data_IF_946201875928
#
_entry.id   IF_946201875928
#
_cell.length_a   1.000
_cell.length_b   1.000
_cell.length_c   1.000
_cell.angle_alpha   90.00
_cell.angle_beta   90.00
_cell.angle_gamma   90.00
#
_symmetry.space_group_name_H-M   'P 1'
#
loop_
_entity.id
_entity.type
_entity.pdbx_description
1 polymer ?
#
# COMPACT_ATOMS: atom_id res chain seq x y z
N UNK A 1 -40.06 47.28 28.52
CA UNK A 1 -39.51 46.45 28.04
C UNK A 1 -38.58 46.31 26.67
N UNK A 2 -37.14 46.10 27.19
CA UNK A 2 -36.17 46.17 25.97
C UNK A 2 -36.12 44.52 25.25
N UNK A 3 -36.42 45.07 23.87
CA UNK A 3 -35.98 43.88 23.03
C UNK A 3 -34.83 42.50 23.46
N UNK A 4 -34.43 41.43 24.14
CA UNK A 4 -33.04 41.19 23.68
C UNK A 4 -33.16 41.05 22.26
N UNK A 5 -31.74 41.42 21.94
CA UNK A 5 -31.58 41.12 20.30
C UNK A 5 -31.69 39.63 20.37
N UNK A 6 -32.21 39.36 18.96
CA UNK A 6 -31.90 38.22 18.60
C UNK A 6 -30.63 37.58 17.82
N UNK A 7 -29.88 36.65 18.75
CA UNK A 7 -29.16 35.81 18.13
C UNK A 7 -29.08 35.74 16.65
N UNK A 8 -28.21 35.96 15.52
CA UNK A 8 -27.99 35.70 14.35
C UNK A 8 -27.83 34.04 14.20
N UNK A 9 -28.73 33.46 14.34
CA UNK A 9 -28.07 31.77 13.51
C UNK A 9 -26.84 31.66 12.59
N UNK A 10 -26.18 31.17 12.95
CA UNK A 10 -25.25 31.54 12.16
C UNK A 10 -25.57 30.49 10.86
N UNK A 11 -25.14 30.72 9.59
CA UNK A 11 -25.48 29.77 8.49
C UNK A 11 -25.12 28.52 8.37
N UNK A 12 -26.15 27.99 7.85
CA UNK A 12 -25.90 26.21 8.00
C UNK A 12 -24.59 25.78 7.43
N UNK A 13 -24.36 26.57 6.16
CA UNK A 13 -22.67 26.69 5.97
C UNK A 13 -21.67 27.03 6.45
N UNK A 14 -21.78 27.97 7.42
CA UNK A 14 -20.97 28.32 7.97
C UNK A 14 -20.76 27.53 9.00
N UNK A 15 -21.77 27.00 9.81
CA UNK A 15 -21.83 26.28 10.98
C UNK A 15 -21.16 24.66 10.98
N UNK A 16 -21.33 24.03 9.22
CA UNK A 16 -21.00 23.21 8.75
C UNK A 16 -19.30 22.87 8.30
N UNK A 17 -18.79 24.26 8.22
CA UNK A 17 -17.15 24.45 7.93
C UNK A 17 -16.75 24.31 9.34
N UNK A 18 -17.35 25.15 10.22
CA UNK A 18 -16.90 25.51 11.96
C UNK A 18 -16.83 24.02 12.40
N UNK A 19 -17.44 22.68 12.04
CA UNK A 19 -17.24 21.78 12.09
C UNK A 19 -16.50 20.78 11.71
N UNK A 20 -16.12 21.44 10.54
CA UNK A 20 -14.77 20.66 9.58
C UNK A 20 -13.41 21.14 9.85
N UNK A 21 -13.55 22.61 10.59
CA UNK A 21 -12.35 23.50 10.86
C UNK A 21 -11.10 22.62 11.61
N UNK A 22 -11.56 22.20 12.88
CA UNK A 22 -10.63 21.39 13.16
C UNK A 22 -10.09 19.80 12.45
N UNK A 23 -10.61 19.74 11.59
CA UNK A 23 -10.19 18.01 10.78
C UNK A 23 -9.09 18.72 9.76
N UNK A 24 -9.80 19.91 9.04
CA UNK A 24 -8.79 20.76 8.31
C UNK A 24 -7.50 20.98 8.53
N UNK A 25 -7.64 21.55 9.95
CA UNK A 25 -6.10 22.05 10.22
C UNK A 25 -5.17 20.96 10.80
N UNK A 26 -5.56 19.64 11.09
CA UNK A 26 -5.02 18.24 11.43
C UNK A 26 -4.56 18.30 10.01
N UNK A 27 -5.36 18.00 9.04
CA UNK A 27 -4.94 17.70 7.44
C UNK A 27 -3.81 18.86 7.23
N UNK A 28 -3.65 19.98 7.12
CA UNK A 28 -2.95 20.71 7.19
C UNK A 28 -1.38 20.45 7.49
N UNK A 29 -1.87 20.62 9.06
CA UNK A 29 -0.68 20.50 10.11
C UNK A 29 -0.22 19.27 9.67
N UNK A 30 0.01 18.28 9.65
CA UNK A 30 0.23 16.51 9.37
C UNK A 30 0.28 16.03 7.76
N UNK A 31 -0.31 16.82 6.56
CA UNK A 31 0.31 16.33 5.31
C UNK A 31 0.68 17.79 4.51
N UNK A 32 0.39 19.12 4.59
CA UNK A 32 1.06 19.88 4.38
C UNK A 32 2.11 20.62 5.28
N UNK A 33 2.36 20.81 6.24
CA UNK A 33 3.87 21.15 6.99
C UNK A 33 5.13 20.32 6.80
N UNK A 34 4.64 19.26 6.77
CA UNK A 34 5.78 18.42 6.55
C UNK A 34 6.81 18.27 4.98
N UNK A 35 5.89 19.46 4.22
CA UNK A 35 6.34 19.33 3.06
C UNK A 35 7.80 20.84 3.21
N UNK A 36 7.42 21.40 3.89
CA UNK A 36 8.24 22.17 4.36
C UNK A 36 10.22 21.54 4.51
N UNK A 37 9.80 20.41 4.86
CA UNK A 37 11.10 19.79 5.04
C UNK A 37 11.75 19.39 3.51
N UNK A 38 11.31 19.66 2.49
CA UNK A 38 11.51 19.34 0.86
C UNK A 38 12.73 20.31 0.58
N UNK A 39 12.73 21.45 1.57
CA UNK A 39 14.15 22.92 1.72
C UNK A 39 15.12 21.74 1.91
N UNK A 40 15.41 20.68 3.03
CA UNK A 40 16.68 20.10 3.14
C UNK A 40 17.12 19.38 2.06
N UNK A 41 16.18 19.39 0.99
CA UNK A 41 17.30 18.78 -0.47
C UNK A 41 18.12 19.90 -1.31
N UNK A 42 18.32 21.42 -0.86
CA UNK A 42 18.63 21.97 -1.32
C UNK A 42 20.18 22.95 -0.73
N UNK A 43 20.12 22.27 0.61
CA UNK A 43 21.43 22.54 1.57
C UNK A 43 21.66 21.25 1.80
N UNK A 44 23.12 21.19 2.60
CA UNK A 44 24.32 20.48 3.12
C UNK A 44 23.76 20.10 4.30
N UNK A 45 22.62 19.43 4.48
CA UNK A 45 22.30 19.45 5.88
C UNK A 45 22.60 18.25 6.54
N UNK A 46 22.88 18.77 7.77
CA UNK A 46 23.59 17.49 8.79
C UNK A 46 23.29 18.06 10.32
N UNK A 47 22.31 17.16 11.00
CA UNK A 47 21.74 16.98 12.20
C UNK A 47 23.12 16.72 13.27
N UNK A 48 23.12 17.66 14.32
CA UNK A 48 21.77 18.68 14.89
C UNK A 48 22.10 19.94 14.68
N UNK A 49 22.70 20.45 12.91
CA UNK A 49 22.93 21.85 12.84
C UNK A 49 21.35 22.29 12.38
N UNK A 50 21.43 23.68 12.93
CA UNK A 50 20.68 24.59 12.64
C UNK A 50 20.43 24.64 10.97
N UNK A 51 19.68 24.90 9.92
CA UNK A 51 19.44 24.91 8.49
C UNK A 51 20.52 26.14 8.30
N UNK A 52 20.15 27.39 9.17
CA UNK A 52 20.79 28.20 8.73
C UNK A 52 22.42 28.83 8.88
N UNK A 53 22.99 27.47 9.42
CA UNK A 53 24.61 27.27 9.74
C UNK A 53 24.95 26.19 8.46
N UNK A 54 23.68 26.12 7.69
CA UNK A 54 24.19 24.61 6.37
C UNK A 54 24.28 25.74 5.13
N UNK A 55 25.49 25.17 4.60
CA UNK A 55 25.90 25.68 3.46
C UNK A 55 24.69 25.42 1.83
N UNK A 56 24.73 25.99 1.05
CA UNK A 56 23.49 25.85 0.18
C UNK A 56 23.83 25.77 -0.48
N UNK A 57 23.25 24.21 -1.10
CA UNK A 57 23.92 23.43 -2.60
C UNK A 57 23.24 23.43 -3.64
N UNK A 58 21.90 24.24 -3.44
CA UNK A 58 21.34 24.59 -4.88
C UNK A 58 20.80 23.06 -5.57
N UNK A 59 20.91 22.76 -6.42
CA UNK A 59 20.38 21.41 -7.07
C UNK A 59 21.60 20.55 -7.42
N UNK A 60 22.59 20.28 -6.25
CA UNK A 60 23.59 19.79 -6.30
C UNK A 60 23.01 17.76 -6.38
N UNK A 61 22.34 18.04 -4.93
CA UNK A 61 22.11 16.60 -4.79
C UNK A 61 21.14 16.11 -5.95
N UNK A 62 20.29 16.64 -6.73
CA UNK A 62 19.50 16.35 -7.38
C UNK A 62 20.61 15.34 -8.93
N UNK A 63 21.48 16.28 -9.61
CA UNK A 63 22.18 16.13 -10.01
C UNK A 63 23.34 15.02 -9.69
N UNK A 64 23.59 14.89 -8.43
CA UNK A 64 24.42 14.01 -7.62
C UNK A 64 23.95 12.60 -7.80
N UNK A 65 22.65 12.18 -7.47
CA UNK A 65 21.93 11.03 -8.24
C UNK A 65 22.45 10.37 -9.48
N UNK A 66 22.27 11.21 -10.64
CA UNK A 66 22.32 11.03 -12.04
C UNK A 66 23.49 10.95 -12.95
N UNK A 67 24.62 11.54 -11.55
CA UNK A 67 25.90 11.80 -11.90
C UNK A 67 27.06 10.93 -11.68
N UNK A 68 26.85 10.32 -10.41
CA UNK A 68 27.82 9.48 -9.74
C UNK A 68 27.35 7.87 -10.13
N UNK A 69 28.10 7.23 -10.85
CA UNK A 69 28.07 5.88 -11.27
C UNK A 69 27.57 5.13 -10.42
N UNK A 70 28.12 5.15 -8.90
CA UNK A 70 27.68 3.85 -7.39
C UNK A 70 26.55 4.13 -7.56
N UNK A 71 25.44 5.63 -7.09
CA UNK A 71 24.61 6.08 -6.95
C UNK A 71 23.46 5.32 -8.01
N UNK A 72 23.87 5.63 -9.13
CA UNK A 72 22.70 5.18 -10.97
C UNK A 72 22.85 4.06 -10.61
N UNK A 73 23.88 3.33 -10.51
CA UNK A 73 23.87 1.54 -10.35
C UNK A 73 23.03 1.24 -8.74
N UNK A 74 23.02 1.85 -7.77
CA UNK A 74 22.43 1.53 -6.64
C UNK A 74 20.80 2.06 -6.97
N UNK A 75 20.50 3.06 -7.66
CA UNK A 75 19.19 3.49 -7.74
C UNK A 75 18.27 2.41 -8.72
N UNK A 76 19.05 2.14 -9.75
CA UNK A 76 18.58 1.09 -10.97
C UNK A 76 18.48 -0.02 -10.22
N UNK A 77 19.07 -0.69 -9.34
CA UNK A 77 18.53 -2.04 -8.52
C UNK A 77 17.35 -1.48 -7.54
N UNK A 78 17.31 -0.70 -7.05
CA UNK A 78 16.25 -0.33 -5.77
C UNK A 78 14.81 0.11 -7.06
N UNK A 79 14.91 0.41 -8.00
CA UNK A 79 13.97 0.68 -9.46
C UNK A 79 13.29 -0.58 -9.69
N UNK A 80 14.31 -1.27 -10.29
CA UNK A 80 14.14 -2.92 -10.02
C UNK A 80 13.33 -3.63 -9.43
N UNK A 81 13.40 -3.28 -7.94
CA UNK A 81 12.70 -4.39 -7.12
C UNK A 81 11.57 -3.42 -6.60
N UNK A 82 11.46 -2.30 -6.69
CA UNK A 82 9.92 -1.29 -6.86
C UNK A 82 9.26 -1.89 -7.68
N UNK A 83 9.94 -1.59 -8.87
CA UNK A 83 8.87 -2.15 -9.91
C UNK A 83 8.46 -3.69 -9.70
N UNK A 84 9.62 -4.78 -9.60
CA UNK A 84 8.74 -5.38 -9.43
C UNK A 84 8.15 -6.30 -8.35
N UNK A 85 7.80 -5.09 -7.10
CA UNK A 85 7.39 -5.71 -6.52
C UNK A 85 5.72 -5.09 -6.45
N UNK A 86 5.44 -3.90 -6.86
CA UNK A 86 4.68 -3.39 -7.30
C UNK A 86 3.78 -3.71 -8.64
N UNK A 87 4.39 -4.36 -9.52
CA UNK A 87 3.67 -5.07 -10.69
C UNK A 87 3.06 -6.38 -10.14
N UNK A 88 4.17 -7.01 -9.44
CA UNK A 88 3.48 -8.15 -8.74
C UNK A 88 2.26 -8.03 -7.58
N UNK A 89 2.42 -6.43 -7.37
CA UNK A 89 0.86 -6.42 -5.99
C UNK A 89 -0.29 -6.22 -6.93
N UNK A 90 0.29 -5.25 -8.21
CA UNK A 90 -0.98 -5.32 -9.05
C UNK A 90 -1.69 -6.30 -9.53
N UNK A 91 -0.43 -7.29 -9.91
CA UNK A 91 -0.74 -8.39 -10.42
C UNK A 91 -1.60 -9.77 -9.94
N UNK A 92 -1.56 -9.04 -8.34
CA UNK A 92 -2.10 -10.33 -7.46
C UNK A 92 -3.84 -9.11 -6.74
N UNK A 93 -3.84 -7.84 -7.27
CA UNK A 93 -5.20 -7.19 -6.72
C UNK A 93 -6.56 -7.65 -7.08
N UNK A 94 -6.37 -9.07 -8.07
CA UNK A 94 -7.63 -9.45 -8.91
C UNK A 94 -7.76 -11.00 -7.20
N UNK A 95 -6.90 -10.74 -6.73
CA UNK A 95 -7.67 -11.82 -5.02
C UNK A 95 -8.48 -11.41 -4.15
N UNK A 96 -8.54 -10.26 -3.85
CA UNK A 96 -9.33 -10.00 -2.94
C UNK A 96 -10.84 -9.85 -3.43
N UNK A 97 -10.94 -9.46 -4.67
CA UNK A 97 -12.15 -9.69 -5.29
C UNK A 97 -12.90 -10.95 -6.02
N UNK A 98 -11.93 -11.90 -5.89
CA UNK A 98 -12.33 -13.30 -5.78
C UNK A 98 -12.65 -14.11 -4.74
N UNK A 99 -11.95 -13.48 -3.53
CA UNK A 99 -12.15 -14.13 -2.62
C UNK A 99 -13.26 -13.92 -1.98
N UNK A 100 -13.84 -12.49 -1.93
CA UNK A 100 -15.41 -11.46 -1.47
C UNK A 100 -16.60 -12.38 -2.45
N UNK A 101 -16.39 -12.72 -3.26
CA UNK A 101 -17.28 -13.45 -4.62
C UNK A 101 -17.27 -14.82 -4.16
N UNK A 102 -16.46 -15.55 -3.22
CA UNK A 102 -16.61 -16.77 -2.86
C UNK A 102 -16.79 -16.53 -1.51
N UNK A 103 -16.31 -15.70 -0.54
CA UNK A 103 -17.02 -15.47 0.66
C UNK A 103 -18.57 -14.93 0.51
N UNK A 104 -19.24 -14.53 -0.43
CA UNK A 104 -20.59 -14.00 -0.49
C UNK A 104 -21.38 -15.05 -1.05
N UNK A 105 -20.66 -16.14 -1.54
CA UNK A 105 -21.36 -17.56 -1.82
C UNK A 105 -22.29 -18.48 -0.65
N UNK A 106 -21.07 -18.11 0.69
CA UNK A 106 -20.91 -19.25 1.66
C UNK A 106 -22.56 -18.94 2.35
N UNK A 107 -23.33 -19.86 2.04
CA UNK A 107 -24.72 -19.71 2.91
C UNK A 107 -24.64 -19.78 4.91
N UNK A 108 -23.67 -20.24 5.07
CA UNK A 108 -23.64 -20.11 6.92
C UNK A 108 -23.48 -18.72 7.08
N UNK A 109 -24.12 -18.28 7.76
CA UNK A 109 -23.69 -16.65 7.99
C UNK A 109 -22.93 -16.84 9.04
N UNK A 110 -23.13 -17.57 10.06
CA UNK A 110 -21.44 -17.57 11.49
C UNK A 110 -20.26 -18.06 10.40
N UNK A 111 -20.16 -18.94 9.26
CA UNK A 111 -19.19 -19.63 9.01
C UNK A 111 -18.64 -18.57 8.29
N UNK A 112 -19.36 -17.64 7.41
CA UNK A 112 -18.88 -16.55 6.21
C UNK A 112 -18.11 -15.32 7.13
N UNK A 113 -18.84 -15.37 8.45
CA UNK A 113 -18.51 -14.00 9.33
C UNK A 113 -17.02 -14.02 10.43
N UNK A 114 -16.93 -15.90 10.38
CA UNK A 114 -15.58 -16.37 10.97
C UNK A 114 -14.83 -16.51 9.83
N UNK A 115 -14.66 -16.65 8.62
CA UNK A 115 -13.80 -16.59 7.49
C UNK A 115 -13.37 -15.31 7.74
N UNK A 116 -14.35 -14.54 7.01
CA UNK A 116 -14.36 -12.67 7.19
C UNK A 116 -13.29 -12.13 8.17
N UNK A 117 -13.45 -12.43 9.87
CA UNK A 117 -13.20 -11.91 10.37
C UNK A 117 -11.38 -12.24 10.25
N UNK A 118 -11.23 -13.52 10.25
CA UNK A 118 -9.98 -14.43 10.30
C UNK A 118 -9.22 -14.07 9.62
N UNK A 119 -9.53 -13.89 8.29
CA UNK A 119 -9.12 -13.19 7.10
C UNK A 119 -8.45 -11.75 7.25
N UNK A 120 -9.33 -10.63 8.10
CA UNK A 120 -9.65 -9.55 7.93
C UNK A 120 -8.15 -9.00 9.85
N UNK A 121 -7.93 -10.28 10.48
CA UNK A 121 -7.52 -9.79 11.89
C UNK A 121 -5.75 -9.86 11.34
N UNK A 122 -5.21 -10.68 10.39
CA UNK A 122 -3.60 -10.25 10.25
C UNK A 122 -3.37 -8.07 9.49
N UNK A 123 -4.19 -8.02 9.22
CA UNK A 123 -4.47 -6.25 8.44
C UNK A 123 -3.80 -5.28 9.58
N UNK A 124 -4.58 -6.19 11.02
CA UNK A 124 -4.24 -5.01 12.17
C UNK A 124 -3.06 -5.33 13.07
N UNK A 125 -2.37 -6.17 12.58
CA UNK A 125 -1.03 -6.55 13.13
C UNK A 125 0.24 -6.09 12.86
N UNK A 126 1.07 -5.51 13.42
CA UNK A 126 2.33 -5.01 13.12
C UNK A 126 3.03 -6.06 12.32
N UNK A 127 4.06 -5.17 11.32
CA UNK A 127 5.23 -5.81 10.65
C UNK A 127 6.10 -6.91 11.58
N UNK A 128 6.05 -6.12 12.56
CA UNK A 128 7.24 -6.60 13.25
C UNK A 128 6.59 -7.96 13.89
N UNK A 129 5.39 -7.99 14.39
CA UNK A 129 4.79 -9.14 14.87
C UNK A 129 4.63 -10.27 13.59
N UNK A 130 4.27 -10.09 12.70
CA UNK A 130 3.98 -10.57 11.26
C UNK A 130 5.99 -11.51 11.00
N UNK A 131 7.01 -10.56 10.95
CA UNK A 131 8.03 -11.28 11.41
C UNK A 131 8.66 -12.17 11.87
N UNK A 132 8.31 -12.22 13.00
CA UNK A 132 8.36 -12.93 14.42
C UNK A 132 7.83 -14.29 14.62
N UNK A 133 6.42 -13.82 13.65
CA UNK A 133 5.76 -15.24 13.27
C UNK A 133 6.26 -15.60 12.09
N UNK A 134 6.80 -15.30 11.23
CA UNK A 134 7.45 -16.06 9.84
C UNK A 134 8.68 -16.49 10.53
N UNK A 135 9.42 -15.88 11.63
CA UNK A 135 10.93 -16.44 11.78
C UNK A 135 10.68 -17.59 12.74
N UNK A 136 9.95 -17.65 13.90
CA UNK A 136 9.44 -19.22 14.51
C UNK A 136 8.57 -20.10 13.67
N UNK A 137 8.19 -19.82 12.38
CA UNK A 137 7.74 -20.62 11.33
C UNK A 137 8.76 -21.29 10.89
N UNK A 138 9.64 -19.93 10.01
CA UNK A 138 10.07 -20.71 8.94
C UNK A 138 12.08 -20.30 9.04
N UNK A 139 12.53 -19.72 10.17
CA UNK A 139 14.06 -19.39 10.35
C UNK A 139 14.35 -20.94 9.94
N UNK A 140 16.09 -21.13 9.88
CA UNK A 140 16.73 -22.14 9.91
C UNK A 140 16.36 -23.81 10.89
N UNK A 141 16.01 -22.66 12.07
CA UNK A 141 15.96 -23.66 13.33
C UNK A 141 14.16 -23.95 13.47
N UNK A 142 13.65 -23.11 12.87
CA UNK A 142 12.22 -22.68 12.67
C UNK A 142 11.35 -24.38 12.55
N UNK A 143 10.00 -23.82 12.99
CA UNK A 143 9.20 -24.86 13.41
C UNK A 143 8.96 -26.14 12.10
N UNK A 144 8.86 -25.45 10.74
CA UNK A 144 8.33 -25.86 9.37
C UNK A 144 10.10 -26.86 9.30
N UNK A 145 11.14 -26.46 9.14
CA UNK A 145 12.11 -26.97 8.78
C UNK A 145 12.71 -27.86 10.21
N UNK A 146 12.07 -27.70 11.46
CA UNK A 146 12.28 -28.97 12.53
C UNK A 146 10.79 -30.04 11.84
N UNK A 147 10.15 -29.80 11.78
CA UNK A 147 9.07 -31.22 11.52
C UNK A 147 9.43 -31.58 10.08
N UNK A 148 10.14 -30.73 9.14
CA UNK A 148 10.84 -31.85 7.53
C UNK A 148 11.68 -32.31 7.77
N UNK A 149 12.78 -32.09 8.61
CA UNK A 149 14.29 -32.65 9.49
C UNK A 149 13.51 -34.05 9.90
N UNK A 150 12.61 -34.10 10.98
CA UNK A 150 12.16 -35.00 11.54
C UNK A 150 11.47 -35.99 10.91
N UNK A 151 10.77 -35.48 9.68
CA UNK A 151 10.31 -36.46 8.90
C UNK A 151 11.12 -37.20 7.66
N UNK A 152 12.39 -36.91 7.85
CA UNK A 152 13.05 -37.47 7.31
C UNK A 152 13.34 -36.70 5.82
N UNK A 153 12.43 -36.00 5.28
CA UNK A 153 12.31 -35.36 3.89
C UNK A 153 13.37 -34.13 3.66
N UNK A 154 13.72 -33.41 4.37
CA UNK A 154 15.17 -32.89 4.34
C UNK A 154 16.19 -33.13 4.58
N UNK A 155 17.59 -32.94 4.51
CA UNK A 155 18.79 -33.11 5.44
C UNK A 155 19.40 -32.51 6.11
N UNK A 156 18.98 -31.21 5.68
CA UNK A 156 19.55 -29.60 5.68
C UNK A 156 18.54 -28.45 5.73
N UNK A 157 18.20 -28.31 6.60
CA UNK A 157 17.29 -26.55 6.18
C UNK A 157 17.19 -26.09 5.35
N UNK A 158 16.20 -25.28 5.07
CA UNK A 158 15.68 -24.52 3.93
C UNK A 158 15.45 -23.60 4.42
N UNK A 159 16.41 -22.23 3.55
CA UNK A 159 16.62 -20.74 3.84
C UNK A 159 15.63 -20.47 3.65
N UNK A 160 14.32 -20.12 4.21
CA UNK A 160 13.16 -19.79 3.65
C UNK A 160 13.58 -18.28 3.91
N UNK A 161 14.20 -17.52 4.61
CA UNK A 161 14.06 -16.57 5.27
C UNK A 161 15.34 -15.65 4.84
N UNK A 162 16.30 -16.51 4.94
CA UNK A 162 18.17 -16.06 4.53
C UNK A 162 18.57 -15.98 3.33
N UNK A 163 17.86 -16.42 1.82
CA UNK A 163 17.47 -16.15 0.40
C UNK A 163 17.55 -15.65 0.07
N UNK A 164 17.79 -14.78 -1.07
CA UNK A 164 18.05 -13.88 -2.20
C UNK A 164 16.75 -14.61 -3.19
N UNK A 165 17.00 -15.83 -3.61
CA UNK A 165 16.11 -15.94 -4.50
C UNK A 165 14.97 -16.27 -4.39
N UNK A 166 14.62 -16.08 -3.17
CA UNK A 166 12.54 -16.15 -3.45
C UNK A 166 11.85 -14.89 -2.50
N UNK A 167 13.27 -13.81 -2.28
CA UNK A 167 12.62 -12.63 -1.81
C UNK A 167 11.75 -12.07 -2.59
N UNK A 168 11.04 -11.86 -3.65
CA UNK A 168 10.18 -11.27 -3.94
C UNK A 168 8.58 -11.86 -4.18
N UNK A 169 9.00 -13.62 -4.17
CA UNK A 169 7.54 -14.33 -3.93
C UNK A 169 7.43 -14.42 -1.99
N UNK A 170 7.76 -14.36 -1.63
CA UNK A 170 8.05 -13.89 0.08
C UNK A 170 7.60 -13.07 0.65
N UNK A 171 7.81 -12.14 0.23
CA UNK A 171 7.29 -10.28 0.12
C UNK A 171 5.91 -10.56 -0.30
N UNK A 172 5.78 -11.00 -1.45
CA UNK A 172 4.08 -11.13 -1.90
C UNK A 172 3.32 -11.94 -0.99
N UNK A 173 3.78 -13.20 -0.75
CA UNK A 173 2.86 -14.04 -0.28
C UNK A 173 2.61 -13.99 1.51
N UNK A 174 3.47 -12.77 2.00
CA UNK A 174 3.32 -12.17 3.36
C UNK A 174 1.95 -10.83 3.44
N UNK A 175 2.71 -10.11 2.30
CA UNK A 175 1.74 -9.11 2.05
C UNK A 175 0.09 -9.24 1.43
N UNK A 176 0.21 -10.45 0.80
CA UNK A 176 -1.62 -10.55 0.13
C UNK A 176 -1.65 -11.18 1.40
N UNK A 177 -1.41 -12.65 2.11
CA UNK A 177 -1.88 -13.03 3.32
C UNK A 177 -2.36 -11.88 4.36
N UNK A 178 -1.63 -10.65 4.76
CA UNK A 178 -1.76 -9.58 5.46
C UNK A 178 -3.06 -8.89 4.87
N UNK A 179 -3.16 -8.75 3.51
CA UNK A 179 -4.11 -7.71 2.74
C UNK A 179 -5.22 -8.09 2.27
N UNK A 180 -5.03 -9.84 2.41
CA UNK A 180 -6.62 -10.25 1.15
C UNK A 180 -7.67 -9.99 2.03
N UNK A 181 -7.96 -10.16 3.72
CA UNK A 181 -9.50 -10.03 3.34
C UNK A 181 -9.99 -8.44 3.65
N UNK A 182 -8.84 -7.43 4.05
CA UNK A 182 -8.82 -5.99 4.24
C UNK A 182 -9.62 -5.45 2.89
N UNK A 183 -8.92 -5.78 1.75
CA UNK A 183 -9.01 -5.86 0.60
C UNK A 183 -10.25 -5.76 -0.23
N UNK A 184 -10.89 -7.73 0.10
CA UNK A 184 -12.04 -7.79 0.13
C UNK A 184 -13.18 -6.89 0.64
N UNK A 185 -13.22 -5.84 1.42
CA UNK A 185 -14.17 -5.51 2.41
C UNK A 185 -14.69 -4.71 0.82
N UNK A 186 -14.19 -3.91 0.27
CA UNK A 186 -14.74 -2.96 -0.86
C UNK A 186 -15.37 -3.80 -1.55
N UNK A 187 -15.16 -5.27 -2.08
CA UNK A 187 -15.39 -6.01 -3.03
C UNK A 187 -17.01 -6.22 -2.43
N UNK A 188 -17.14 -6.74 -0.65
CA UNK A 188 -18.25 -6.90 -0.49
C UNK A 188 -19.50 -6.17 -0.12
N UNK A 189 -19.27 -4.67 0.10
CA UNK A 189 -19.66 -3.34 0.30
C UNK A 189 -20.24 -3.33 -1.35
N UNK A 190 -19.48 -3.24 -2.36
CA UNK A 190 -20.37 -3.40 -3.53
C UNK A 190 -21.18 -4.80 -4.14
N UNK A 191 -21.08 -5.83 -3.44
CA UNK A 191 -21.82 -6.64 -3.88
C UNK A 191 -23.51 -6.56 -2.80
N UNK A 192 -22.98 -5.87 -1.75
CA UNK A 192 -24.30 -6.09 -1.12
C UNK A 192 -25.17 -4.30 -1.58
N UNK A 193 -24.82 -3.92 -2.94
CA UNK A 193 -25.29 -2.69 -3.09
C UNK A 193 -25.96 -3.69 -4.48
N UNK A 194 -25.35 -4.72 -4.87
CA UNK A 194 -26.62 -5.58 -6.39
C UNK A 194 -27.65 -4.99 -6.04
N UNK A 195 -28.47 -5.24 -7.02
CA UNK A 195 -30.09 -5.21 -6.92
C UNK A 195 -30.39 -6.88 -6.96
N UNK A 196 -31.13 -6.79 -5.93
CA UNK A 196 -31.78 -8.67 -5.83
C UNK A 196 -32.89 -8.61 -6.75
N UNK A 197 -33.45 -8.25 -7.38
CA UNK A 197 -34.43 -8.80 -8.63
C UNK A 197 -33.25 -9.37 -9.86
N UNK A 198 -32.15 -8.65 -9.94
CA UNK A 198 -31.09 -9.34 -10.93
C UNK A 198 -30.94 -10.81 -10.58
N UNK A 199 -30.66 -11.20 -9.50
CA UNK A 199 -30.37 -12.46 -8.73
C UNK A 199 -31.84 -13.52 -8.81
N UNK A 200 -32.62 -12.57 -8.43
CA UNK A 200 -34.23 -13.40 -8.69
C UNK A 200 -34.69 -13.95 -9.78
N UNK A 201 -34.97 -12.71 -11.23
CA UNK A 201 -34.94 -12.86 -12.36
C UNK A 201 -33.92 -14.42 -13.05
N UNK A 202 -32.41 -14.01 -12.92
CA UNK A 202 -31.72 -15.18 -13.41
C UNK A 202 -32.05 -16.63 -12.87
N UNK A 203 -32.75 -16.64 -11.24
CA UNK A 203 -32.67 -18.05 -10.78
C UNK A 203 -34.40 -18.35 -11.52
N UNK A 204 -35.07 -17.56 -11.36
CA UNK A 204 -36.25 -17.86 -12.22
C UNK A 204 -35.88 -18.69 -14.10
N UNK A 205 -35.04 -18.10 -14.30
CA UNK A 205 -34.20 -18.28 -15.87
C UNK A 205 -33.72 -19.63 -15.68
N UNK A 206 -33.53 -20.38 -14.39
CA UNK A 206 -32.82 -21.65 -14.10
C UNK A 206 -31.29 -21.14 -13.95
N UNK A 207 -30.56 -20.48 -14.02
CA UNK A 207 -29.34 -19.74 -13.92
C UNK A 207 -28.80 -20.58 -12.69
N UNK A 208 -27.82 -21.28 -12.20
CA UNK A 208 -27.04 -22.15 -11.41
C UNK A 208 -26.20 -20.64 -10.61
N UNK A 209 -25.62 -21.06 -9.07
CA UNK A 209 -24.41 -20.15 -8.44
C UNK A 209 -23.12 -19.55 -9.71
N UNK A 210 -23.02 -20.36 -10.39
CA UNK A 210 -21.61 -20.65 -10.54
C UNK A 210 -21.95 -19.29 -11.79
N UNK A 211 -23.25 -19.24 -12.71
CA UNK A 211 -23.73 -18.82 -13.67
C UNK A 211 -23.94 -17.11 -12.80
N UNK A 212 -24.46 -16.97 -11.76
CA UNK A 212 -25.02 -16.08 -11.23
C UNK A 212 -23.32 -15.29 -10.71
N UNK A 213 -22.64 -15.72 -10.35
CA UNK A 213 -21.29 -15.02 -9.66
C UNK A 213 -20.66 -14.76 -11.19
N UNK A 214 -20.83 -14.99 -12.25
CA UNK A 214 -20.35 -14.94 -13.56
C UNK A 214 -20.86 -14.26 -14.44
N UNK A 215 -22.08 -13.96 -14.62
CA UNK A 215 -22.42 -12.48 -15.29
C UNK A 215 -23.48 -11.89 -14.42
N UNK A 216 -23.80 -11.74 -13.31
CA UNK A 216 -24.17 -10.84 -12.08
C UNK A 216 -23.27 -9.98 -11.16
N UNK A 217 -22.53 -10.98 -10.74
CA UNK A 217 -22.16 -10.67 -9.30
C UNK A 217 -20.47 -10.01 -10.13
N UNK A 218 -19.48 -10.84 -11.18
CA UNK A 218 -18.16 -10.30 -11.17
C UNK A 218 -18.25 -9.06 -12.94
N UNK A 219 -19.53 -8.95 -13.62
CA UNK A 219 -19.44 -7.48 -13.75
C UNK A 219 -20.02 -6.49 -12.98
N UNK A 220 -20.51 -6.79 -12.37
CA UNK A 220 -21.29 -5.43 -11.12
C UNK A 220 -19.84 -5.35 -10.55
N UNK A 221 -19.45 -5.82 -10.28
CA UNK A 221 -17.88 -5.49 -9.05
C UNK A 221 -17.25 -5.07 -10.37
N UNK A 222 -17.03 -4.90 -11.86
CA UNK A 222 -15.93 -4.83 -12.75
C UNK A 222 -15.46 -2.97 -12.17
N UNK A 223 -16.65 -2.24 -11.99
CA UNK A 223 -16.29 -0.76 -11.71
C UNK A 223 -15.28 -0.47 -10.75
N UNK A 224 -15.69 -1.01 -9.34
CA UNK A 224 -15.17 -0.83 -8.43
C UNK A 224 -13.80 -1.79 -8.52
N UNK A 225 -13.52 -2.31 -8.80
CA UNK A 225 -12.33 -3.34 -9.28
C UNK A 225 -11.47 -1.91 -10.00
N UNK A 226 -11.72 -1.84 -11.06
CA UNK A 226 -11.10 -0.93 -11.68
C UNK A 226 -10.45 0.46 -11.08
N UNK A 227 -11.32 1.04 -10.45
CA UNK A 227 -11.13 1.93 -9.18
C UNK A 227 -9.76 1.66 -8.53
N UNK A 228 -9.94 0.42 -7.99
CA UNK A 228 -8.98 0.01 -6.92
C UNK A 228 -7.46 -0.15 -7.67
N UNK A 229 -7.95 -0.62 -9.26
CA UNK A 229 -6.70 -1.15 -9.74
C UNK A 229 -5.98 -0.13 -10.26
N UNK A 230 -6.73 1.37 -10.38
CA UNK A 230 -6.49 2.44 -11.32
C UNK A 230 -5.65 3.33 -9.77
N UNK A 231 -6.06 3.27 -8.75
CA UNK A 231 -5.68 3.61 -7.47
C UNK A 231 -3.85 2.80 -6.93
N UNK A 232 -3.99 1.64 -7.39
CA UNK A 232 -3.23 0.95 -6.66
C UNK A 232 -1.58 0.50 -8.20
N UNK A 233 -2.02 1.27 -9.90
CA UNK A 233 -1.57 2.18 -10.35
C UNK A 233 -0.46 3.82 -9.76
N UNK A 234 -1.66 4.63 -9.45
CA UNK A 234 -0.90 5.56 -8.86
C UNK A 234 0.02 5.61 -7.91
N UNK A 235 -0.29 4.60 -7.09
CA UNK A 235 0.49 4.61 -5.93
C UNK A 235 1.64 3.43 -6.41
N UNK A 236 1.99 3.50 -7.49
CA UNK A 236 2.86 2.16 -7.81
C UNK A 236 4.27 2.31 -7.62
N UNK A 237 5.11 3.70 -7.15
CA UNK A 237 5.83 4.35 -6.56
C UNK A 237 5.78 3.86 -4.99
N UNK A 238 4.88 3.45 -4.42
CA UNK A 238 4.54 3.62 -3.01
C UNK A 238 4.15 1.86 -2.24
N UNK A 239 5.47 1.71 -2.44
CA UNK A 239 5.28 0.53 -1.83
C UNK A 239 5.38 0.17 -0.18
N UNK A 240 5.49 1.19 0.32
CA UNK A 240 5.22 1.24 1.44
C UNK A 240 7.12 0.51 2.42
N UNK A 241 7.11 1.17 3.55
CA UNK A 241 8.64 0.57 4.24
C UNK A 241 8.54 -0.28 5.38
N UNK A 242 7.75 -0.45 6.05
CA UNK A 242 7.19 -1.27 6.98
C UNK A 242 7.79 -2.89 7.00
N UNK A 243 7.46 -3.57 5.70
CA UNK A 243 7.39 -4.39 5.40
C UNK A 243 8.61 -5.04 4.81
N UNK A 244 9.43 -4.22 3.92
CA UNK A 244 10.66 -4.47 3.75
C UNK A 244 11.82 -4.42 4.51
N UNK A 245 11.83 -3.29 5.53
CA UNK A 245 12.29 -2.89 6.89
C UNK A 245 12.44 -4.32 7.82
N UNK A 246 11.62 -4.85 8.40
CA UNK A 246 11.25 -6.00 9.13
C UNK A 246 12.30 -7.28 8.59
N UNK A 247 11.61 -7.57 7.53
CA UNK A 247 12.19 -8.53 6.47
C UNK A 247 13.43 -8.06 6.31
N UNK A 248 14.21 -7.33 6.24
CA UNK A 248 15.49 -6.91 5.33
C UNK A 248 16.44 -7.61 6.35
N UNK A 249 17.69 -8.62 5.79
CA UNK A 249 18.53 -9.21 6.23
C UNK A 249 20.29 -9.01 5.49
N UNK A 250 21.12 -9.49 5.68
CA UNK A 250 22.48 -9.00 5.10
C UNK A 250 22.44 -10.14 4.16
N UNK A 251 21.33 -11.37 3.49
CA UNK A 251 21.36 -12.46 2.45
C UNK A 251 20.19 -11.67 1.52
N UNK A 252 19.40 -11.37 1.25
CA UNK A 252 18.52 -10.73 0.71
C UNK A 252 18.41 -9.24 0.28
N UNK A 253 19.80 -8.24 0.87
CA UNK A 253 19.70 -7.10 0.48
C UNK A 253 19.17 -6.58 -1.06
N UNK A 254 19.86 -7.50 -1.37
CA UNK A 254 19.71 -6.98 -3.48
C UNK A 254 18.29 -7.02 -4.09
N UNK A 255 17.41 -8.01 -3.18
CA UNK A 255 16.09 -7.65 -4.20
C UNK A 255 15.26 -7.23 -2.92
N UNK A 256 15.53 -7.10 -1.83
CA UNK A 256 14.57 -6.57 -0.83
C UNK A 256 14.32 -5.14 -0.90
N UNK A 257 15.30 -4.56 -1.10
CA UNK A 257 15.33 -3.22 -0.59
C UNK A 257 14.47 -2.50 -2.04
N UNK A 258 13.02 -1.49 -1.67
CA UNK A 258 12.86 -1.24 -2.28
C UNK A 258 12.79 0.58 -1.95
N UNK A 259 12.32 1.75 -3.29
CA UNK A 259 12.57 3.01 -2.73
C UNK A 259 12.00 3.69 -1.89
N UNK A 260 11.32 3.18 -0.95
CA UNK A 260 10.81 3.95 0.34
C UNK A 260 11.87 3.34 1.83
N UNK A 261 12.17 2.23 1.56
CA UNK A 261 13.34 1.72 2.17
C UNK A 261 14.93 2.24 2.06
N UNK A 262 15.14 2.16 0.76
CA UNK A 262 16.57 2.80 0.42
C UNK A 262 16.91 4.15 0.82
N UNK A 263 15.58 4.99 0.79
CA UNK A 263 15.26 6.33 1.37
C UNK A 263 15.30 6.70 2.71
N UNK A 264 14.79 5.62 3.27
CA UNK A 264 14.74 5.59 4.71
C UNK A 264 16.00 5.51 5.03
N UNK A 265 17.24 4.23 4.09
CA UNK A 265 18.20 3.73 4.76
C UNK A 265 19.69 4.98 4.67
N UNK A 266 19.23 5.75 3.49
CA UNK A 266 19.77 7.15 3.12
C UNK A 266 20.19 8.23 4.01
N UNK A 267 18.98 8.67 4.64
CA UNK A 267 18.31 9.42 5.46
C UNK A 267 18.79 8.79 6.90
N UNK A 268 18.52 8.06 7.50
CA UNK A 268 18.59 8.03 8.91
C UNK A 268 19.72 7.04 9.11
N UNK A 269 20.13 5.88 8.45
CA UNK A 269 21.66 5.33 8.53
C UNK A 269 22.70 5.81 7.57
N UNK A 270 22.55 6.52 6.45
CA UNK A 270 23.74 6.89 5.65
C UNK A 270 24.00 8.51 5.73
N UNK A 271 23.05 8.40 6.95
CA UNK A 271 23.20 10.22 7.70
C UNK A 271 23.16 11.15 6.49
N UNK A 272 23.10 11.03 5.24
CA UNK A 272 22.56 11.91 4.10
C UNK A 272 21.16 12.04 4.08
N UNK A 273 20.26 13.36 4.63
CA UNK A 273 19.25 13.64 4.89
C UNK A 273 18.89 14.49 3.66
N UNK A 274 19.83 15.35 3.40
CA UNK A 274 19.81 16.00 1.56
C UNK A 274 18.98 14.84 0.49
N UNK A 275 20.12 13.75 0.47
CA UNK A 275 20.01 13.13 -0.62
C UNK A 275 18.84 12.28 -0.96
N UNK A 276 18.18 11.90 1.01
CA UNK A 276 16.88 11.25 1.08
C UNK A 276 16.11 12.31 0.54
N UNK A 277 16.07 13.42 1.13
CA UNK A 277 14.60 14.10 0.80
C UNK A 277 14.17 14.74 -0.84
N UNK A 278 16.00 14.74 -1.85
CA UNK A 278 15.58 14.96 -3.14
C UNK A 278 15.40 13.77 -4.06
N UNK A 279 15.73 12.45 -3.35
CA UNK A 279 15.06 11.24 -3.62
C UNK A 279 13.64 11.18 -3.62
N UNK A 280 13.42 11.65 -2.70
CA UNK A 280 11.95 11.43 -1.92
C UNK A 280 10.94 12.48 -3.04
N UNK A 281 11.66 13.71 -2.76
CA UNK A 281 10.71 14.79 -3.68
C UNK A 281 10.73 14.30 -5.04
N UNK A 282 11.87 13.83 -5.89
CA UNK A 282 11.60 13.60 -7.18
C UNK A 282 10.23 12.05 -7.07
N UNK A 283 10.37 11.07 -6.41
CA UNK A 283 9.66 10.40 -6.22
C UNK A 283 8.05 10.54 -6.05
N UNK A 284 8.01 11.87 -5.37
CA UNK A 284 6.44 12.31 -5.28
C UNK A 284 6.11 12.63 -6.68
N UNK A 285 7.07 13.87 -7.14
CA UNK A 285 6.70 14.30 -8.44
C UNK A 285 6.10 13.25 -9.42
N UNK A 286 6.68 11.94 -9.73
CA UNK A 286 6.53 11.06 -10.58
C UNK A 286 5.29 10.55 -10.08
N UNK A 287 5.13 10.21 -8.75
CA UNK A 287 4.11 9.60 -8.28
C UNK A 287 2.69 10.72 -8.88
N UNK A 288 2.41 11.78 -8.34
CA UNK A 288 1.50 12.96 -9.17
C UNK A 288 1.48 12.52 -10.46
N UNK A 289 2.36 12.82 -11.43
CA UNK A 289 2.07 12.65 -12.47
C UNK A 289 1.76 11.05 -13.40
N UNK A 290 1.98 10.39 -12.40
CA UNK A 290 1.46 9.01 -13.12
C UNK A 290 0.03 8.74 -12.15
N UNK A 291 -0.43 9.64 -10.98
CA UNK A 291 -1.59 9.67 -10.83
C UNK A 291 -2.51 10.46 -11.50
N UNK A 292 -2.06 11.72 -12.31
CA UNK A 292 -2.45 12.58 -13.02
C UNK A 292 -3.01 12.05 -14.86
N UNK A 293 -2.06 10.96 -15.06
CA UNK A 293 -1.61 10.16 -16.50
C UNK A 293 -2.74 9.04 -16.61
N UNK A 294 -2.80 8.45 -14.70
CA UNK A 294 -3.82 7.23 -14.66
C UNK A 294 -5.86 7.56 -14.66
N UNK A 295 -5.53 9.02 -14.45
CA UNK A 295 -6.60 9.77 -14.05
C UNK A 295 -7.28 10.49 -15.37
N UNK A 296 -6.25 10.68 -16.38
CA UNK A 296 -6.42 11.54 -17.66
C UNK A 296 -7.11 9.80 -18.43
N UNK A 297 -6.25 9.09 -18.10
CA UNK A 297 -6.55 7.75 -19.29
C UNK A 297 -7.96 7.42 -18.36
N UNK A 298 -8.29 6.86 -17.57
CA UNK A 298 -9.59 6.53 -17.07
C UNK A 298 -10.75 7.79 -17.41
N UNK A 299 -10.68 9.10 -17.62
CA UNK A 299 -12.08 9.57 -17.74
C UNK A 299 -11.98 9.50 -19.69
N UNK A 300 -10.90 9.35 -20.36
CA UNK A 300 -10.97 8.81 -21.83
C UNK A 300 -11.68 7.75 -22.23
N UNK A 301 -11.36 6.77 -21.28
CA UNK A 301 -11.89 5.19 -21.60
C UNK A 301 -13.36 4.83 -20.74
N UNK A 302 -13.26 5.40 -20.04
CA UNK A 302 -14.35 5.35 -19.16
C UNK A 302 -15.50 6.23 -19.00
N UNK A 303 -15.19 8.12 -18.99
CA UNK A 303 -16.05 9.10 -19.12
C UNK A 303 -16.09 9.39 -17.47
N UNK A 304 -15.45 8.42 -16.47
CA UNK A 304 -15.23 8.61 -14.93
C UNK A 304 -13.66 9.30 -14.69
N UNK A 305 -13.56 10.01 -13.76
CA UNK A 305 -12.38 10.85 -13.43
C UNK A 305 -12.32 10.11 -11.93
N UNK A 306 -10.94 9.96 -11.24
CA UNK A 306 -11.05 9.03 -10.14
C UNK A 306 -10.77 10.56 -9.26
N UNK A 307 -10.19 12.02 -9.39
CA UNK A 307 -10.33 12.88 -8.53
C UNK A 307 -11.05 14.24 -9.78
#
# INVERSE_FOLDING_TARGET
MKEKPKKKKLDQGKRMFLYMLPFLLLCFAFSYFPLHGWIYSFYDYKPPLKLSQCNFMGLRWFKMIFVNPAQVRQLFIVMRNTFAMSFLNIATSVLPLFFAVFLNEIKCKWFRKMVQTLTTIPNFISWVLVYAVAFCLFSNTGMVNTVLQNLGVILKPIKFLDSDSHTYIAMLLWSTWKGLGWGAIMYLASIAGIDQEMYEAARVDGAGRFQLMRYITLPELMPTYFVMLMLSVANFLNNGMDQYFVFQNAFNKAHIQVLDLYVYNIGMTGSSLSLATAISMLKSLISVTLLMAVNGISKKIRGVSLV
#
